data_IF_504041928129
#
_entry.id   IF_504041928129
#
_cell.length_a   1.000
_cell.length_b   1.000
_cell.length_c   1.000
_cell.angle_alpha   90.00
_cell.angle_beta   90.00
_cell.angle_gamma   90.00
#
_symmetry.space_group_name_H-M   'P 1'
#
loop_
_entity.id
_entity.type
_entity.pdbx_description
1 polymer ?
#
# COMPACT_ATOMS: atom_id res chain seq x y z
N UNK A 1 5.14 18.11 21.69
CA UNK A 1 5.20 16.52 22.35
C UNK A 1 5.84 15.45 21.07
N UNK A 2 7.27 14.96 21.58
CA UNK A 2 8.18 14.11 21.27
C UNK A 2 7.05 12.91 20.82
N UNK A 3 7.05 12.47 19.89
CA UNK A 3 6.55 11.17 19.64
C UNK A 3 7.48 10.74 20.04
N UNK A 4 7.82 9.65 21.07
CA UNK A 4 8.54 8.39 22.04
C UNK A 4 8.35 7.05 20.93
N UNK A 5 7.17 7.13 20.01
CA UNK A 5 7.12 5.87 19.18
C UNK A 5 8.04 5.82 17.75
N UNK A 6 8.45 5.40 17.42
CA UNK A 6 8.95 4.60 16.11
C UNK A 6 8.28 4.23 15.04
N UNK A 7 7.90 4.85 13.95
CA UNK A 7 6.91 4.05 12.87
C UNK A 7 7.76 2.83 12.59
N UNK A 8 9.48 2.81 12.21
CA UNK A 8 9.71 1.61 11.89
C UNK A 8 9.72 0.64 12.99
N UNK A 9 9.75 1.07 14.39
CA UNK A 9 9.67 0.10 15.65
C UNK A 9 8.18 -0.76 15.39
N UNK A 10 7.07 0.34 14.83
CA UNK A 10 5.45 -0.28 14.98
C UNK A 10 5.59 -1.23 13.71
N UNK A 11 6.22 -0.71 12.66
CA UNK A 11 6.54 -2.05 11.54
C UNK A 11 6.45 -3.56 11.99
N UNK A 12 8.35 -3.32 12.55
CA UNK A 12 8.74 -4.67 13.03
C UNK A 12 8.33 -5.15 14.01
N UNK A 13 7.38 -4.56 15.17
CA UNK A 13 6.74 -4.87 15.94
C UNK A 13 5.60 -5.70 15.26
N UNK A 14 4.78 -5.17 14.46
CA UNK A 14 3.98 -5.92 13.83
C UNK A 14 4.43 -7.12 12.89
N UNK A 15 4.86 -7.23 12.34
CA UNK A 15 5.82 -8.20 11.41
C UNK A 15 6.21 -9.41 13.12
N UNK A 16 7.02 -9.46 13.83
CA UNK A 16 7.22 -10.00 14.83
C UNK A 16 6.02 -10.75 15.38
N UNK A 17 5.00 -9.98 15.84
CA UNK A 17 3.79 -10.84 16.68
C UNK A 17 3.08 -11.05 16.02
N UNK A 18 3.30 -10.90 14.57
CA UNK A 18 2.32 -11.57 13.65
C UNK A 18 2.86 -12.43 12.85
N UNK A 19 3.73 -12.90 12.80
CA UNK A 19 4.65 -13.87 12.61
C UNK A 19 3.82 -15.07 11.21
N UNK A 20 2.70 -15.59 11.89
CA UNK A 20 2.31 -16.33 11.01
C UNK A 20 0.99 -16.46 10.49
N UNK A 21 0.37 -14.83 10.78
CA UNK A 21 -1.11 -14.65 10.14
C UNK A 21 -0.73 -14.04 9.09
N UNK A 22 -1.59 -14.44 7.51
CA UNK A 22 -1.75 -13.39 6.65
C UNK A 22 -1.57 -12.75 6.94
N UNK A 23 -0.71 -11.67 6.13
CA UNK A 23 -0.45 -9.94 5.97
C UNK A 23 -0.59 -9.00 4.53
N UNK A 24 -0.38 -9.95 3.72
CA UNK A 24 -0.92 -9.43 1.94
C UNK A 24 -1.29 -10.20 1.37
N UNK A 25 -2.23 -10.26 0.13
CA UNK A 25 -3.31 -11.24 -0.25
C UNK A 25 -3.08 -10.04 -2.10
N UNK A 26 -2.78 -10.78 -3.46
CA UNK A 26 -3.73 -10.10 -4.30
C UNK A 26 -4.48 -10.85 -3.93
N UNK A 27 -5.75 -10.27 -4.34
CA UNK A 27 -7.44 -10.57 -4.89
C UNK A 27 -7.00 -11.66 -6.09
N UNK A 28 -7.48 -12.89 -5.77
CA UNK A 28 -6.98 -14.19 -6.77
C UNK A 28 -5.95 -14.44 -7.52
N UNK A 29 -4.83 -14.04 -6.51
CA UNK A 29 -3.47 -14.31 -6.78
C UNK A 29 -3.03 -14.80 -5.40
N UNK A 30 -1.28 -14.23 -5.07
CA UNK A 30 -0.65 -14.87 -3.85
C UNK A 30 -1.08 -13.99 -2.54
N UNK A 31 -0.32 -15.20 -1.88
CA UNK A 31 -1.08 -14.67 -0.57
C UNK A 31 0.77 -15.02 0.69
N UNK A 32 0.70 -14.11 1.26
CA UNK A 32 2.01 -13.83 2.00
C UNK A 32 2.06 -13.80 3.64
N UNK A 33 2.16 -14.67 4.11
CA UNK A 33 2.33 -14.29 5.82
C UNK A 33 3.21 -13.23 6.01
N UNK A 34 2.99 -12.52 7.41
CA UNK A 34 4.19 -11.61 7.85
C UNK A 34 5.61 -11.96 8.10
N UNK A 35 6.09 -13.30 8.04
CA UNK A 35 7.03 -13.94 8.13
C UNK A 35 7.36 -14.41 6.52
N UNK A 36 6.51 -14.19 5.53
CA UNK A 36 7.27 -13.63 4.16
C UNK A 36 7.22 -12.54 3.45
N UNK A 37 6.66 -11.72 4.05
CA UNK A 37 7.26 -10.17 3.87
C UNK A 37 8.59 -9.69 4.70
N UNK A 38 8.60 -10.40 5.75
CA UNK A 38 9.90 -9.98 6.64
C UNK A 38 11.32 -10.79 5.92
N UNK A 39 11.10 -11.80 5.15
CA UNK A 39 12.18 -12.54 4.43
C UNK A 39 12.06 -11.64 2.86
N UNK A 40 10.89 -11.39 2.36
CA UNK A 40 11.50 -10.46 1.24
C UNK A 40 11.89 -8.87 1.47
N UNK A 41 11.58 -8.25 2.22
CA UNK A 41 11.98 -7.13 2.89
C UNK A 41 13.99 -7.08 3.33
N UNK A 42 14.26 -8.18 4.14
CA UNK A 42 15.75 -8.71 4.22
C UNK A 42 16.30 -8.58 2.59
N UNK A 43 15.57 -9.34 1.64
CA UNK A 43 16.21 -9.49 0.35
C UNK A 43 16.32 -8.20 -0.17
N UNK A 44 15.18 -7.59 -0.26
CA UNK A 44 15.11 -6.10 -1.04
C UNK A 44 16.64 -5.63 -0.18
N UNK A 45 16.83 -5.61 1.20
CA UNK A 45 17.58 -5.05 1.78
C UNK A 45 19.09 -5.39 1.10
N UNK A 46 19.51 -6.46 1.21
CA UNK A 46 20.43 -7.23 0.67
C UNK A 46 21.06 -6.48 -1.02
N UNK A 47 19.74 -6.44 -1.99
CA UNK A 47 19.87 -5.43 -3.28
C UNK A 47 20.06 -3.99 -3.15
N UNK A 48 19.63 -3.10 -2.24
CA UNK A 48 20.18 -1.98 -1.51
C UNK A 48 21.05 -1.80 -1.04
N UNK A 49 21.98 -3.07 -0.68
CA UNK A 49 22.95 -2.54 0.04
C UNK A 49 24.12 -2.94 -1.61
N UNK A 50 23.66 -3.75 -2.16
CA UNK A 50 24.70 -4.21 -3.43
C UNK A 50 24.67 -2.74 -4.06
N UNK A 51 23.72 -2.24 -4.51
CA UNK A 51 23.24 -1.52 -5.08
C UNK A 51 24.35 -0.24 -4.76
N UNK A 52 24.71 0.24 -3.16
CA UNK A 52 25.19 1.04 -3.06
C UNK A 52 24.35 2.13 -2.32
N UNK A 53 23.34 2.14 -2.33
CA UNK A 53 21.56 2.57 -1.69
C UNK A 53 22.39 2.93 0.18
N UNK A 54 22.68 3.95 0.48
CA UNK A 54 22.42 4.70 1.72
C UNK A 54 21.45 5.07 2.40
N UNK A 55 21.10 5.54 3.28
CA UNK A 55 19.61 6.50 4.67
C UNK A 55 19.86 7.81 3.82
N UNK A 56 18.11 7.90 3.17
CA UNK A 56 18.00 9.02 2.94
C UNK A 56 18.52 9.27 1.33
N UNK A 57 18.75 8.28 0.81
CA UNK A 57 18.81 7.99 -0.31
C UNK A 57 16.89 7.64 -0.77
N UNK A 58 16.88 8.20 -2.15
CA UNK A 58 15.32 8.25 -2.97
C UNK A 58 15.64 6.70 -4.12
N UNK A 59 14.12 6.21 -3.55
CA UNK A 59 13.49 5.13 -4.69
C UNK A 59 12.59 5.15 -4.55
N UNK A 60 12.55 5.13 -6.21
CA UNK A 60 10.73 5.23 -6.59
C UNK A 60 10.12 3.92 -6.47
N UNK A 61 9.33 3.99 -6.96
CA UNK A 61 7.72 2.84 -6.77
C UNK A 61 7.04 3.48 -7.69
N UNK A 62 7.28 2.51 -8.75
CA UNK A 62 5.61 2.80 -9.65
C UNK A 62 4.93 1.75 -10.15
N UNK A 63 3.74 1.14 -9.45
CA UNK A 63 2.96 0.29 -9.98
C UNK A 63 1.87 -0.05 -9.77
N UNK A 64 0.98 -0.78 -9.73
CA UNK A 64 -0.50 -1.24 -9.28
C UNK A 64 0.24 -1.66 -7.96
N UNK A 65 -1.34 -1.35 -7.03
CA UNK A 65 -1.46 -1.85 -5.80
C UNK A 65 -1.09 -3.47 -6.03
N UNK A 66 -0.50 -4.20 -4.69
CA UNK A 66 -0.34 -5.69 -4.96
C UNK A 66 0.51 -5.64 -3.47
N UNK A 67 0.89 -7.21 -3.10
CA UNK A 67 1.68 -7.26 -2.23
C UNK A 67 2.87 -7.25 -2.02
N UNK A 68 3.71 -7.02 -3.37
CA UNK A 68 5.20 -6.70 -3.54
C UNK A 68 5.27 -4.98 -4.23
N UNK A 69 4.07 -4.43 -4.57
CA UNK A 69 4.37 -3.01 -4.09
C UNK A 69 4.45 -2.91 -2.71
N UNK A 70 3.41 -3.35 -1.76
CA UNK A 70 3.58 -2.95 -0.53
C UNK A 70 5.08 -3.72 0.34
N UNK A 71 5.26 -4.77 0.09
CA UNK A 71 7.09 -5.05 0.14
C UNK A 71 8.01 -4.23 -0.08
N UNK A 72 7.79 -4.00 -1.33
CA UNK A 72 9.12 -2.89 -1.73
C UNK A 72 9.18 -1.56 -0.71
N UNK A 73 7.81 -1.02 -0.65
CA UNK A 73 7.76 0.03 0.26
C UNK A 73 7.93 -0.38 1.66
N UNK A 74 7.90 -1.50 2.43
CA UNK A 74 8.29 -1.39 3.94
C UNK A 74 9.71 -1.55 3.51
N UNK A 75 10.48 -2.16 2.25
CA UNK A 75 11.70 -2.73 2.68
C UNK A 75 12.65 -1.31 2.08
N UNK A 76 12.07 -0.39 1.90
CA UNK A 76 12.81 1.00 1.22
C UNK A 76 12.77 1.82 2.39
N UNK A 77 11.40 1.59 3.03
CA UNK A 77 11.71 2.72 4.42
C UNK A 77 12.17 2.07 5.57
N UNK A 78 11.94 0.78 5.77
CA UNK A 78 12.57 -0.18 7.09
C UNK A 78 14.40 -0.40 6.92
N UNK A 79 14.71 -0.01 5.51
CA UNK A 79 16.84 0.76 4.84
C UNK A 79 16.60 2.07 5.65
N UNK A 80 15.62 2.60 6.00
CA UNK A 80 16.06 4.16 6.34
C UNK A 80 15.95 5.15 4.98
N UNK A 81 15.40 4.78 4.03
CA UNK A 81 15.55 4.94 2.43
C UNK A 81 14.46 5.77 2.32
N UNK A 82 14.50 6.70 1.67
CA UNK A 82 13.37 8.12 1.37
C UNK A 82 12.34 7.33 -0.06
N UNK A 83 10.72 7.27 0.39
CA UNK A 83 10.35 6.64 -1.04
C UNK A 83 9.54 7.52 -1.65
N UNK A 84 9.68 7.26 -2.83
CA UNK A 84 9.33 7.88 -4.30
C UNK A 84 7.91 7.13 -4.96
N UNK A 85 6.67 7.36 -3.86
CA UNK A 85 5.62 6.38 -4.60
C UNK A 85 5.45 7.22 -5.93
N UNK A 86 5.26 6.75 -7.05
CA UNK A 86 4.26 7.24 -8.52
C UNK A 86 3.03 6.80 -8.77
N UNK A 87 2.06 7.09 -8.84
CA UNK A 87 1.08 6.20 -9.72
C UNK A 87 1.23 6.22 -10.92
N UNK A 88 0.81 4.71 -11.25
CA UNK A 88 0.93 3.84 -11.91
C UNK A 88 -0.31 4.35 -13.30
N UNK A 89 -0.49 5.43 -12.85
CA UNK A 89 -1.80 5.98 -14.39
C UNK A 89 -1.15 7.21 -14.59
N UNK A 90 0.42 7.85 -14.29
CA UNK A 90 1.26 8.23 -15.30
C UNK A 90 1.67 8.10 -16.53
N UNK A 91 2.26 9.20 -17.15
CA UNK A 91 2.48 9.00 -18.51
C UNK A 91 4.08 8.04 -18.22
N UNK A 92 5.25 7.99 -19.25
CA UNK A 92 6.03 7.68 -18.94
C UNK A 92 7.27 8.82 -18.90
N UNK A 93 6.85 10.25 -19.72
CA UNK A 93 7.47 11.34 -19.31
C UNK A 93 7.10 11.70 -18.53
N UNK A 94 6.40 11.78 -17.34
CA UNK A 94 5.85 11.85 -16.07
C UNK A 94 6.67 11.36 -15.00
N UNK A 95 6.54 9.42 -15.43
CA UNK A 95 7.39 8.79 -14.60
C UNK A 95 9.15 9.59 -14.94
N UNK A 96 9.09 9.58 -15.96
CA UNK A 96 11.02 9.54 -16.32
C UNK A 96 11.74 10.96 -15.19
N UNK A 97 10.61 12.15 -15.43
CA UNK A 97 11.22 13.60 -15.13
C UNK A 97 10.60 13.46 -13.37
N UNK A 98 9.97 12.61 -12.79
CA UNK A 98 9.48 12.30 -11.09
C UNK A 98 10.89 11.51 -10.56
N UNK A 99 11.39 10.48 -11.45
CA UNK A 99 12.45 9.81 -11.29
C UNK A 99 13.70 10.49 -10.99
N UNK A 100 13.94 11.42 -12.09
CA UNK A 100 14.70 12.76 -12.37
C UNK A 100 14.98 13.85 -11.11
N UNK A 101 13.82 14.44 -11.24
CA UNK A 101 13.51 15.53 -10.21
C UNK A 101 13.85 15.04 -8.72
N UNK A 102 13.19 13.39 -8.52
CA UNK A 102 13.69 13.46 -6.87
C UNK A 102 14.78 12.61 -6.84
N UNK A 103 15.78 12.65 -8.07
CA UNK A 103 17.44 12.01 -7.69
C UNK A 103 16.87 10.59 -7.50
N UNK A 104 16.06 9.77 -7.51
CA UNK A 104 15.74 8.15 -7.47
C UNK A 104 17.14 7.51 -7.44
N UNK A 105 17.55 6.80 -6.98
CA UNK A 105 18.70 6.13 -7.07
C UNK A 105 18.55 4.60 -7.85
N UNK A 106 16.95 4.24 -7.22
CA UNK A 106 16.71 2.71 -7.92
C UNK A 106 15.06 3.13 -8.20
N UNK A 107 14.22 2.51 -9.46
CA UNK A 107 13.24 2.19 -9.80
C UNK A 107 12.50 0.80 -9.22
N UNK A 108 11.52 0.40 -8.62
CA UNK A 108 10.96 -0.33 -8.65
C UNK A 108 9.89 -0.31 -9.67
N UNK A 109 9.35 -1.17 -10.71
CA UNK A 109 8.24 -0.77 -11.47
C UNK A 109 7.50 -2.44 -12.04
N UNK A 110 6.08 -1.76 -11.93
CA UNK A 110 5.38 -2.91 -12.45
C UNK A 110 5.80 -3.51 -14.14
N UNK A 111 5.59 -4.26 -14.56
CA UNK A 111 5.79 -5.23 -15.80
C UNK A 111 4.99 -3.84 -17.30
N UNK A 112 3.58 -4.02 -17.22
CA UNK A 112 3.14 -2.94 -18.04
C UNK A 112 3.38 -1.82 -18.08
N UNK A 113 4.04 -1.22 -17.20
CA UNK A 113 4.79 0.06 -16.90
C UNK A 113 6.19 0.49 -17.75
N UNK A 114 6.98 -0.75 -17.43
CA UNK A 114 8.21 -0.93 -17.38
C UNK A 114 8.47 -0.99 -19.26
N UNK A 115 7.26 -1.97 -20.05
CA UNK A 115 7.54 -1.76 -21.19
C UNK A 115 7.20 -0.70 -21.90
N UNK A 116 6.21 0.91 -21.41
CA UNK A 116 6.32 1.79 -21.86
C UNK A 116 7.77 3.00 -21.47
N UNK A 117 8.75 2.34 -20.24
CA UNK A 117 9.83 3.31 -20.02
C UNK A 117 10.86 2.86 -21.17
N UNK A 118 11.63 5.01 -21.31
CA UNK A 118 12.97 4.22 -21.42
C UNK A 118 14.16 4.76 -20.47
N UNK A 119 14.68 3.70 -20.20
CA UNK A 119 15.75 3.36 -19.40
C UNK A 119 16.81 4.81 -19.58
N UNK A 120 17.07 5.18 -20.78
CA UNK A 120 18.36 5.99 -21.20
C UNK A 120 17.74 7.33 -20.60
N UNK A 121 16.03 7.67 -20.63
CA UNK A 121 15.82 8.81 -20.18
C UNK A 121 15.75 8.98 -18.64
N UNK A 122 16.53 8.30 -17.87
CA UNK A 122 16.76 8.17 -16.58
C UNK A 122 18.42 8.20 -16.21
N UNK A 123 19.17 8.31 -16.69
CA UNK A 123 20.32 8.32 -16.39
C UNK A 123 21.45 7.95 -15.14
N UNK A 124 20.72 8.28 -13.76
CA UNK A 124 20.76 8.25 -12.90
C UNK A 124 20.91 7.49 -11.83
N UNK A 125 19.68 6.68 -12.40
CA UNK A 125 19.49 5.41 -11.79
C UNK A 125 20.81 4.18 -11.63
N UNK A 126 20.98 3.47 -10.50
CA UNK A 126 21.55 2.67 -10.24
C UNK A 126 21.27 1.42 -11.01
N UNK A 127 19.57 1.20 -11.16
CA UNK A 127 19.10 0.08 -11.53
C UNK A 127 17.75 0.25 -11.76
N UNK A 128 16.91 -0.73 -12.56
CA UNK A 128 15.63 -0.71 -12.76
C UNK A 128 15.17 -2.68 -11.93
N UNK A 129 14.01 -2.83 -11.06
CA UNK A 129 13.83 -3.72 -10.25
C UNK A 129 12.47 -3.88 -10.48
N UNK A 130 11.88 -4.96 -11.00
CA UNK A 130 10.12 -5.55 -11.43
C UNK A 130 9.58 -6.18 -10.29
N UNK A 131 8.53 -5.25 -10.04
CA UNK A 131 7.94 -5.61 -8.96
C UNK A 131 7.17 -7.36 -9.04
N UNK A 132 7.18 -7.63 -10.17
CA UNK A 132 6.57 -9.17 -10.18
C UNK A 132 7.09 -10.47 -9.59
N UNK A 133 8.75 -10.01 -9.66
CA UNK A 133 8.97 -11.27 -9.09
C UNK A 133 10.87 -10.53 -8.39
N UNK A 134 11.11 -9.37 -8.68
CA UNK A 134 12.35 -8.61 -8.47
C UNK A 134 13.54 -9.06 -9.01
N UNK A 135 12.99 -9.65 -9.91
CA UNK A 135 14.07 -9.44 -11.02
C UNK A 135 14.60 -8.20 -11.68
N UNK A 136 16.11 -7.92 -12.08
CA UNK A 136 16.38 -6.59 -12.44
C UNK A 136 17.09 -6.79 -13.37
N UNK A 137 15.93 -5.89 -14.58
CA UNK A 137 16.21 -5.81 -16.04
C UNK A 137 17.30 -4.66 -16.48
N UNK A 138 17.61 -4.23 -15.67
CA UNK A 138 18.86 -2.70 -15.47
C UNK A 138 19.48 -2.93 -14.46
N UNK A 139 20.94 -3.32 -14.47
CA UNK A 139 21.97 -2.84 -13.86
C UNK A 139 23.18 -2.22 -14.02
N UNK A 140 22.93 -1.12 -13.67
CA UNK A 140 24.34 -0.42 -13.64
C UNK A 140 25.79 -0.21 -12.90
N UNK A 141 25.19 -1.22 -11.89
CA UNK A 141 26.31 -1.73 -11.05
C UNK A 141 26.69 -3.34 -10.95
N UNK A 142 27.83 -3.81 -11.38
CA UNK A 142 28.06 -5.10 -11.23
C UNK A 142 28.09 -5.59 -9.95
N UNK A 143 27.69 -5.24 -8.75
CA UNK A 143 27.59 -5.69 -7.10
C UNK A 143 26.33 -5.97 -7.12
N UNK A 144 25.48 -5.45 -7.80
CA UNK A 144 23.73 -5.36 -7.75
C UNK A 144 23.45 -5.93 -8.77
N UNK A 145 23.96 -6.47 -10.11
CA UNK A 145 24.06 -7.97 -10.73
C UNK A 145 24.48 -8.85 -10.39
N UNK A 146 25.31 -9.31 -9.34
CA UNK A 146 26.08 -10.29 -8.77
C UNK A 146 25.12 -10.33 -7.66
N UNK A 147 24.26 -9.00 -6.87
CA UNK A 147 23.50 -10.28 -5.65
C UNK A 147 22.30 -10.46 -6.01
N UNK A 148 21.63 -9.87 -7.85
CA UNK A 148 20.65 -10.40 -8.20
C UNK A 148 20.79 -11.76 -8.33
N UNK A 149 22.00 -11.99 -9.12
CA UNK A 149 22.37 -13.54 -9.45
C UNK A 149 22.27 -14.98 -8.21
N UNK A 150 22.90 -14.30 -6.76
CA UNK A 150 23.41 -14.76 -5.56
C UNK A 150 21.86 -14.80 -4.65
N UNK A 151 21.07 -14.11 -4.88
CA UNK A 151 20.46 -13.47 -3.51
C UNK A 151 19.61 -14.40 -2.74
N UNK A 152 19.83 -15.54 -3.06
CA UNK A 152 19.08 -16.78 -1.96
C UNK A 152 20.28 -17.16 -1.42
N UNK A 153 21.77 -16.76 -1.91
CA UNK A 153 22.56 -17.50 -1.49
C UNK A 153 23.30 -16.83 -0.44
N UNK A 154 23.27 -15.42 -0.73
CA UNK A 154 23.72 -14.08 0.08
C UNK A 154 22.53 -13.94 1.24
N UNK A 155 21.34 -14.63 0.86
CA UNK A 155 20.31 -14.34 2.09
C UNK A 155 20.85 -15.94 3.33
N UNK A 156 21.23 -16.56 2.70
CA UNK A 156 21.31 -18.14 3.15
C UNK A 156 22.41 -18.17 4.12
N UNK A 157 23.83 -16.90 3.92
CA UNK A 157 24.65 -16.78 4.35
C UNK A 157 24.46 -15.99 5.64
N UNK A 158 23.77 -14.48 5.34
CA UNK A 158 23.22 -13.83 6.21
C UNK A 158 22.04 -14.30 7.49
N UNK A 159 22.06 -15.55 7.13
CA UNK A 159 20.68 -16.49 7.72
C UNK A 159 21.06 -17.69 7.69
N UNK A 160 22.26 -18.04 8.35
CA UNK A 160 22.00 -19.51 7.93
C UNK A 160 21.75 -20.66 8.77
N UNK A 161 20.90 -19.89 9.71
CA UNK A 161 19.85 -21.08 10.69
C UNK A 161 18.64 -20.77 9.63
N UNK A 162 17.98 -21.38 10.64
CA UNK A 162 15.84 -20.81 10.13
C UNK A 162 15.58 -19.46 10.39
N UNK A 163 15.51 -18.71 9.55
CA UNK A 163 15.14 -17.00 9.94
C UNK A 163 13.68 -16.93 10.25
N UNK A 164 13.54 -16.34 12.13
CA UNK A 164 13.02 -16.06 12.76
C UNK A 164 12.54 -14.71 13.38
N UNK A 165 11.69 -14.19 14.00
CA UNK A 165 11.39 -12.86 14.64
C UNK A 165 12.42 -12.58 15.20
N UNK A 166 13.42 -12.65 15.87
CA UNK A 166 14.16 -12.81 16.89
C UNK A 166 15.29 -11.88 15.82
N UNK A 167 15.76 -12.31 14.31
CA UNK A 167 16.53 -11.77 13.33
C UNK A 167 16.24 -10.48 13.04
N UNK A 168 15.49 -10.22 12.98
CA UNK A 168 14.94 -8.68 12.54
C UNK A 168 15.18 -8.02 13.35
N UNK A 169 15.91 -6.61 12.96
CA UNK A 169 16.10 -5.80 13.67
C UNK A 169 16.40 -4.20 12.63
N UNK A 170 15.40 -3.52 12.57
CA UNK A 170 15.56 -2.36 11.63
C UNK A 170 16.35 -1.42 12.56
N UNK A 171 16.69 -0.60 12.00
CA UNK A 171 17.46 0.84 12.42
C UNK A 171 16.64 1.65 12.67
N UNK A 172 15.94 2.65 14.04
CA UNK A 172 14.94 3.20 14.29
C UNK A 172 15.44 4.78 13.06
N UNK A 173 14.48 5.69 12.94
CA UNK A 173 14.15 7.07 12.12
C UNK A 173 14.45 7.84 13.40
N UNK A 174 14.66 9.03 13.51
CA UNK A 174 14.63 10.77 13.83
C UNK A 174 12.96 10.56 13.44
N UNK A 175 12.54 11.60 14.16
CA UNK A 175 10.92 12.36 13.67
C UNK A 175 10.92 12.98 12.77
N UNK A 176 11.77 13.68 12.29
CA UNK A 176 11.86 14.86 11.60
C UNK A 176 12.87 13.99 10.11
N UNK A 177 13.32 13.36 10.20
CA UNK A 177 14.03 12.37 8.95
C UNK A 177 12.74 12.26 7.96
N UNK A 178 13.17 12.70 6.70
CA UNK A 178 12.50 12.29 5.50
C UNK A 178 12.46 10.87 5.10
N UNK A 179 10.90 10.92 4.98
CA UNK A 179 10.16 9.58 5.24
C UNK A 179 9.91 8.97 3.45
N UNK A 180 9.02 10.17 3.07
CA UNK A 180 8.73 9.98 1.55
C UNK A 180 8.05 11.50 1.19
N UNK A 181 8.81 11.10 -0.54
CA UNK A 181 8.46 12.38 -1.32
C UNK A 181 7.05 12.15 -2.28
N UNK A 182 5.92 12.51 -2.24
CA UNK A 182 4.52 11.93 -2.65
C UNK A 182 4.92 13.18 -3.80
N UNK A 183 4.69 12.98 -5.09
CA UNK A 183 4.30 13.85 -6.14
C UNK A 183 2.45 13.68 -6.45
N UNK A 184 2.35 15.23 -6.39
CA UNK A 184 1.27 15.95 -6.99
C UNK A 184 1.17 16.40 -8.32
N UNK A 185 -0.26 16.12 -9.24
CA UNK A 185 -0.57 17.14 -10.39
C UNK A 185 -0.90 18.95 -9.59
N UNK A 186 0.41 19.46 -10.06
CA UNK A 186 0.52 20.67 -10.09
C UNK A 186 -0.04 21.40 -11.31
N UNK A 187 -1.19 22.45 -10.39
CA UNK A 187 -1.55 23.34 -11.08
C UNK A 187 -1.04 24.09 -12.42
N UNK A 188 0.04 24.20 -12.60
CA UNK A 188 1.48 24.38 -13.09
C UNK A 188 1.88 24.23 -14.08
N UNK A 189 1.54 22.52 -14.64
CA UNK A 189 1.56 21.22 -15.21
C UNK A 189 3.23 20.37 -15.22
N UNK A 190 3.33 21.38 -14.06
CA UNK A 190 4.88 20.67 -13.74
C UNK A 190 4.15 19.67 -12.20
N UNK A 191 4.80 17.88 -11.97
CA UNK A 191 4.43 17.23 -10.47
C UNK A 191 5.53 18.43 -9.46
N UNK A 192 4.56 18.54 -8.45
CA UNK A 192 5.54 19.27 -6.96
C UNK A 192 5.58 17.45 -5.98
N UNK A 193 6.81 17.63 -5.76
CA UNK A 193 7.12 16.87 -4.87
C UNK A 193 7.23 17.32 -3.45
N UNK A 194 5.87 16.72 -2.46
CA UNK A 194 5.76 17.26 -1.46
C UNK A 194 6.10 16.33 -0.32
N UNK A 195 7.60 16.93 0.34
CA UNK A 195 8.13 16.06 1.41
C UNK A 195 7.45 15.82 2.55
N UNK A 196 7.93 14.56 2.99
CA UNK A 196 6.66 14.06 4.65
C UNK A 196 7.90 13.74 5.26
N UNK A 197 8.09 13.75 6.24
CA UNK A 197 8.79 13.43 7.50
C UNK A 197 8.13 12.42 8.53
N UNK A 198 9.04 11.51 8.95
CA UNK A 198 8.33 10.38 9.73
C UNK A 198 6.87 10.59 10.12
N UNK A 199 7.21 11.41 10.96
CA UNK A 199 6.22 12.10 12.22
C UNK A 199 4.91 12.19 11.29
N UNK A 200 4.41 12.91 10.54
CA UNK A 200 3.72 12.58 9.56
C UNK A 200 2.80 11.88 9.22
N UNK A 201 3.85 10.39 8.72
CA UNK A 201 3.20 9.18 8.54
C UNK A 201 2.64 8.73 10.28
N UNK A 202 3.65 8.70 10.91
CA UNK A 202 3.28 7.93 12.21
C UNK A 202 2.07 8.74 13.06
N UNK A 203 2.23 9.68 13.34
CA UNK A 203 0.65 10.65 13.22
C UNK A 203 -0.82 10.05 12.80
N UNK A 204 -0.86 9.92 11.56
CA UNK A 204 -1.92 9.11 10.94
C UNK A 204 -1.71 8.27 11.65
N UNK A 205 -1.03 7.16 11.36
CA UNK A 205 -1.24 5.98 11.82
C UNK A 205 -1.81 5.67 13.56
N UNK A 206 -1.08 6.42 14.13
CA UNK A 206 -1.48 6.20 15.49
C UNK A 206 -3.12 6.89 15.98
N UNK A 207 -3.44 7.85 14.85
CA UNK A 207 -5.06 8.71 15.02
C UNK A 207 -6.04 7.73 14.63
N UNK A 208 -5.30 6.53 13.56
CA UNK A 208 -6.42 5.49 12.95
C UNK A 208 -6.29 4.67 14.05
N UNK A 209 -5.47 3.80 15.06
CA UNK A 209 -5.00 2.91 15.97
C UNK A 209 -6.07 3.57 17.24
N UNK A 210 -6.36 4.67 17.69
CA UNK A 210 -6.78 4.99 18.51
C UNK A 210 -8.18 5.60 18.35
N UNK A 211 -8.74 5.78 16.98
CA UNK A 211 -10.03 5.61 16.55
C UNK A 211 -10.87 4.53 15.94
N UNK A 212 -10.26 4.17 15.49
CA UNK A 212 -10.91 2.42 14.53
C UNK A 212 -10.35 1.80 14.97
N UNK A 213 -11.09 0.37 15.68
CA UNK A 213 -10.66 -0.48 16.17
C UNK A 213 -10.42 -1.66 15.27
N UNK A 214 -9.28 -1.46 14.69
CA UNK A 214 -9.05 -2.76 13.90
C UNK A 214 -7.81 -3.98 14.49
N UNK A 215 -8.11 -5.02 14.90
CA UNK A 215 -7.54 -6.26 15.25
C UNK A 215 -6.18 -6.62 14.22
N UNK A 216 -5.80 -7.82 14.78
CA UNK A 216 -4.23 -8.75 14.11
C UNK A 216 -5.72 -9.60 13.54
N UNK A 217 -5.48 -9.95 12.28
CA UNK A 217 -6.17 -10.74 11.70
C UNK A 217 -7.56 -10.09 11.03
N UNK A 218 -7.86 -9.12 11.33
CA UNK A 218 -9.01 -8.65 10.54
C UNK A 218 -8.85 -8.17 9.40
N UNK A 219 -9.58 -8.11 8.36
CA UNK A 219 -9.32 -8.13 7.02
C UNK A 219 -9.77 -6.79 6.15
N UNK A 220 -8.55 -6.22 5.79
CA UNK A 220 -8.97 -4.32 5.14
C UNK A 220 -9.05 -5.02 3.50
N UNK A 221 -9.34 -4.39 2.30
CA UNK A 221 -9.39 -4.36 1.21
C UNK A 221 -8.81 -2.93 0.60
N UNK A 222 -8.12 -2.93 0.20
CA UNK A 222 -7.16 -1.84 -0.75
C UNK A 222 -7.66 -2.03 -2.36
N UNK A 223 -8.18 -0.55 -2.16
CA UNK A 223 -8.70 0.09 -3.73
C UNK A 223 -7.90 1.19 -3.67
N UNK A 224 -7.81 2.03 -3.16
CA UNK A 224 -7.13 2.93 -3.16
C UNK A 224 -5.81 3.47 -3.77
N UNK A 225 -5.10 3.92 -4.79
CA UNK A 225 -4.00 3.85 -5.16
C UNK A 225 -3.19 4.13 -4.33
N UNK A 226 -2.54 3.46 -3.92
CA UNK A 226 -0.97 3.57 -2.99
C UNK A 226 -0.01 4.29 -3.13
N UNK A 227 0.23 5.02 -4.51
CA UNK A 227 1.14 6.03 -5.21
C UNK A 227 0.06 7.56 -4.22
N UNK A 228 -0.88 6.87 -3.66
CA UNK A 228 -1.50 8.68 -3.35
C UNK A 228 -1.43 8.21 -1.98
N UNK A 229 -1.14 9.38 -1.12
CA UNK A 229 -1.16 9.45 0.27
C UNK A 229 -2.16 8.95 1.41
N UNK A 230 -3.08 9.40 1.04
CA UNK A 230 -4.76 8.79 1.66
C UNK A 230 -5.18 6.96 1.46
N UNK A 231 -4.37 6.63 0.30
CA UNK A 231 -4.69 5.41 -0.38
C UNK A 231 -3.49 4.45 0.66
N UNK A 232 -2.05 5.16 0.65
CA UNK A 232 -1.22 4.14 1.22
C UNK A 232 -1.55 4.84 3.14
N UNK A 233 -1.91 5.50 3.73
CA UNK A 233 -2.54 5.57 4.76
C UNK A 233 -3.52 4.66 5.67
N UNK A 234 -4.47 4.60 4.63
CA UNK A 234 -5.66 3.97 4.98
C UNK A 234 -5.78 2.29 4.80
N UNK A 235 -5.71 2.49 3.68
CA UNK A 235 -5.61 1.16 2.89
C UNK A 235 -4.20 -0.30 3.22
N UNK A 236 -2.96 1.00 3.65
CA UNK A 236 -2.02 -0.34 3.93
C UNK A 236 -1.35 -0.10 5.07
N UNK A 237 -0.42 1.22 5.63
CA UNK A 237 0.29 1.51 6.81
C UNK A 237 -0.63 1.31 8.14
N UNK A 238 -1.87 1.79 8.19
CA UNK A 238 -2.57 1.38 9.02
C UNK A 238 -2.78 0.10 10.06
N UNK A 239 -3.27 -0.59 8.64
CA UNK A 239 -3.76 -1.84 8.38
C UNK A 239 -2.49 -3.05 8.44
N UNK A 240 -1.32 -3.00 8.03
CA UNK A 240 -0.25 -3.52 8.34
C UNK A 240 0.30 -3.70 9.35
N UNK A 241 0.57 -2.07 10.19
CA UNK A 241 0.14 -1.89 11.81
C UNK A 241 -0.26 -2.46 12.95
N UNK A 242 -1.42 -2.45 12.28
CA UNK A 242 -2.71 -3.12 13.20
C UNK A 242 -2.32 -4.62 13.22
N UNK A 243 -1.59 -5.19 12.31
CA UNK A 243 -1.78 -6.83 11.98
C UNK A 243 -2.98 -7.54 11.17
N UNK A 244 -3.40 -6.60 10.61
CA UNK A 244 -4.41 -7.19 9.39
C UNK A 244 -3.58 -7.48 8.04
N UNK A 245 -5.13 -8.73 7.48
CA UNK A 245 -4.90 -8.84 6.53
C UNK A 245 -5.25 -8.15 5.39
N UNK A 246 -4.20 -7.43 4.57
CA UNK A 246 -4.30 -6.78 3.68
C UNK A 246 -4.74 -7.28 2.10
N UNK A 247 -6.07 -6.90 1.24
CA UNK A 247 -6.46 -7.68 0.10
C UNK A 247 -6.14 -6.71 -0.80
N UNK A 248 -5.33 -6.91 -1.89
CA UNK A 248 -5.40 -5.82 -3.02
C UNK A 248 -6.05 -6.51 -3.93
N UNK A 249 -6.68 -5.58 -4.67
CA UNK A 249 -7.13 -4.95 -6.10
C UNK A 249 -6.64 -4.84 -7.25
N UNK A 250 -5.82 -5.85 -7.35
CA UNK A 250 -4.72 -5.85 -8.42
C UNK A 250 -5.00 -5.10 -10.53
N UNK A 251 -6.33 -5.33 -10.32
CA UNK A 251 -7.00 -4.71 -11.35
C UNK A 251 -8.36 -3.37 -10.89
N UNK A 252 -8.23 -2.66 -12.17
CA UNK A 252 -8.95 -1.98 -11.73
C UNK A 252 -10.20 -1.85 -10.73
N UNK A 253 -10.72 -1.02 -10.26
CA UNK A 253 -11.78 -1.80 -9.15
C UNK A 253 -13.17 -1.38 -10.24
N UNK A 254 -13.86 -2.31 -10.48
CA UNK A 254 -14.86 -2.11 -10.86
C UNK A 254 -16.30 -2.09 -9.96
N UNK A 255 -17.49 -1.51 -9.98
CA UNK A 255 -18.55 -1.61 -9.19
C UNK A 255 -18.53 -3.26 -8.68
N UNK A 256 -18.41 -3.86 -9.90
CA UNK A 256 -18.70 -5.43 -10.00
C UNK A 256 -17.40 -6.00 -8.99
N UNK A 257 -16.59 -5.92 -9.66
CA UNK A 257 -15.46 -6.69 -8.55
C UNK A 257 -15.41 -6.58 -6.99
N UNK A 258 -15.71 -4.72 -6.87
CA UNK A 258 -15.84 -4.23 -5.43
C UNK A 258 -16.98 -5.37 -4.69
N UNK A 259 -18.07 -5.68 -5.58
CA UNK A 259 -18.85 -6.02 -4.44
C UNK A 259 -18.74 -7.46 -4.27
N UNK A 260 -17.78 -7.99 -5.18
CA UNK A 260 -17.33 -9.39 -5.08
C UNK A 260 -16.54 -9.86 -4.06
N UNK A 261 -15.79 -8.86 -4.16
CA UNK A 261 -14.31 -8.84 -3.38
C UNK A 261 -14.76 -8.83 -1.87
N UNK A 262 -15.94 -7.58 -1.72
CA UNK A 262 -16.49 -7.58 -0.27
C UNK A 262 -17.21 -8.52 0.35
N UNK A 263 -18.23 -9.19 -0.69
CA UNK A 263 -18.68 -10.35 -0.22
C UNK A 263 -18.19 -11.67 0.55
N UNK A 264 -16.98 -12.13 -0.31
CA UNK A 264 -15.51 -12.81 -0.58
C UNK A 264 -14.92 -12.77 1.15
N UNK A 265 -14.34 -11.22 1.06
CA UNK A 265 -13.35 -11.17 1.65
C UNK A 265 -13.92 -10.41 3.46
N UNK A 266 -15.13 -9.86 3.37
CA UNK A 266 -15.96 -9.61 4.55
C UNK A 266 -14.99 -8.25 4.91
N UNK A 267 -14.54 -7.05 4.71
CA UNK A 267 -13.37 -6.19 5.10
C UNK A 267 -14.11 -5.67 6.33
N UNK A 268 -13.46 -5.35 7.32
CA UNK A 268 -13.60 -4.99 8.72
C UNK A 268 -13.12 -3.68 8.34
N UNK A 269 -12.45 -2.96 7.77
CA UNK A 269 -12.90 -1.59 7.75
C UNK A 269 -12.37 -0.92 6.12
N UNK A 270 -13.00 -0.10 5.43
CA UNK A 270 -13.02 0.11 4.34
C UNK A 270 -13.15 1.58 3.90
N UNK A 271 -11.89 2.00 3.27
CA UNK A 271 -11.32 3.45 2.82
C UNK A 271 -11.44 3.64 1.50
N UNK A 272 -12.41 4.70 1.08
CA UNK A 272 -12.92 4.78 -0.49
C UNK A 272 -13.28 6.23 -0.77
N UNK A 273 -13.23 6.54 -1.95
CA UNK A 273 -13.28 8.06 -2.47
C UNK A 273 -15.33 8.10 -2.52
N UNK A 274 -15.51 9.56 -2.15
CA UNK A 274 -17.40 9.49 -2.22
C UNK A 274 -18.22 8.77 -3.31
N UNK A 275 -17.58 9.56 -4.49
CA UNK A 275 -18.15 8.46 -5.91
C UNK A 275 -18.07 6.95 -6.46
N UNK A 276 -16.99 6.18 -5.38
CA UNK A 276 -17.43 4.98 -5.36
C UNK A 276 -18.67 4.39 -4.15
N UNK A 277 -18.76 5.23 -3.14
CA UNK A 277 -19.87 4.76 -2.24
C UNK A 277 -20.98 4.90 -2.89
N UNK A 278 -21.52 6.38 -4.20
CA UNK A 278 -21.86 6.70 -4.62
C UNK A 278 -22.56 5.62 -5.76
N UNK A 279 -21.42 5.06 -6.12
CA UNK A 279 -22.03 4.20 -7.45
C UNK A 279 -22.54 3.28 -6.76
N UNK A 280 -21.94 2.81 -5.38
CA UNK A 280 -22.40 1.60 -5.17
C UNK A 280 -23.86 1.40 -4.67
N UNK A 281 -24.03 2.56 -4.00
CA UNK A 281 -25.19 2.80 -3.87
C UNK A 281 -26.32 2.94 -4.61
N UNK A 282 -26.55 3.70 -5.79
CA UNK A 282 -26.69 4.49 -7.04
C UNK A 282 -27.38 2.71 -7.90
N UNK A 283 -26.50 1.79 -7.83
CA UNK A 283 -26.50 0.42 -8.59
C UNK A 283 -27.53 -0.45 -7.73
N UNK A 284 -26.83 -0.64 -6.19
CA UNK A 284 -27.85 -1.90 -5.77
C UNK A 284 -28.37 -1.23 -4.78
N UNK A 285 -28.62 -0.21 -4.05
CA UNK A 285 -29.53 0.18 -3.58
C UNK A 285 -31.07 0.95 -3.83
N UNK A 286 -30.38 1.74 -4.25
CA UNK A 286 -31.32 3.14 -4.97
C UNK A 286 -32.62 2.30 -5.55
N UNK A 287 -32.47 1.50 -7.01
CA UNK A 287 -33.16 0.80 -7.93
C UNK A 287 -34.47 0.40 -6.61
N UNK A 288 -33.89 -0.28 -5.76
CA UNK A 288 -35.22 -0.72 -4.59
C UNK A 288 -35.87 -0.02 -4.16
N UNK A 289 -35.60 0.91 -3.60
CA UNK A 289 -35.98 2.18 -3.15
C UNK A 289 -36.77 3.48 -3.90
N UNK A 290 -36.05 3.13 -4.69
CA UNK A 290 -36.63 4.78 -6.04
C UNK A 290 -37.94 4.53 -6.57
N UNK A 291 -38.96 3.41 -6.19
CA UNK A 291 -39.74 3.70 -7.11
C UNK A 291 -41.12 4.55 -6.33
N UNK A 292 -42.02 4.57 -7.64
CA UNK A 292 -42.93 5.29 -6.84
C UNK A 292 -43.71 5.16 -5.46
N UNK A 293 -43.73 3.61 -4.95
CA UNK A 293 -44.25 3.48 -3.85
C UNK A 293 -43.53 3.69 -2.36
N UNK A 294 -41.97 3.70 -2.84
CA UNK A 294 -41.02 3.84 -1.74
C UNK A 294 -40.73 5.65 -1.52
N UNK A 295 -41.29 6.51 -2.55
CA UNK A 295 -41.21 7.39 -2.43
C UNK A 295 -42.02 8.16 -1.24
N UNK A 296 -43.42 7.77 -1.29
CA UNK A 296 -44.14 7.59 -1.01
C UNK A 296 -44.37 7.33 0.58
N UNK A 297 -43.90 6.21 1.05
CA UNK A 297 -43.86 5.25 2.23
C UNK A 297 -42.62 5.97 2.88
N UNK A 298 -41.35 6.81 2.51
CA UNK A 298 -40.73 7.66 3.29
C UNK A 298 -41.26 8.82 4.08
N UNK A 299 -42.81 9.31 3.94
CA UNK A 299 -42.69 10.27 4.55
C UNK A 299 -43.77 10.30 5.46
N UNK A 300 -44.04 8.31 5.63
CA UNK A 300 -44.96 7.80 6.78
C UNK A 300 -43.64 7.28 8.01
N UNK A 301 -44.17 8.48 8.79
CA UNK A 301 -42.70 8.12 9.97
C UNK A 301 -42.32 6.50 10.20
N UNK A 302 -43.49 5.63 10.45
CA UNK A 302 -43.05 4.59 11.07
C UNK A 302 -42.59 3.42 9.77
N UNK A 303 -42.77 3.93 8.84
CA UNK A 303 -42.78 3.07 7.58
C UNK A 303 -41.61 3.48 7.29
N UNK A 304 -40.79 5.10 7.28
CA UNK A 304 -39.76 5.68 7.21
C UNK A 304 -38.97 4.78 7.99
N UNK A 305 -38.81 4.53 8.91
CA UNK A 305 -37.98 3.81 9.65
C UNK A 305 -37.45 2.59 9.39
N UNK A 306 -38.65 1.52 8.98
CA UNK A 306 -38.38 0.31 8.53
C UNK A 306 -37.90 0.19 6.87
N UNK A 307 -37.82 1.44 6.15
CA UNK A 307 -37.34 1.34 5.29
C UNK A 307 -35.81 2.01 5.17
N UNK A 308 -35.84 2.75 6.74
CA UNK A 308 -34.26 3.30 6.87
C UNK A 308 -33.36 1.84 7.27
N UNK A 309 -33.84 0.96 8.40
CA UNK A 309 -33.56 -0.32 8.51
C UNK A 309 -33.04 -1.19 6.97
N UNK A 310 -34.20 -0.98 6.46
CA UNK A 310 -33.95 -1.89 5.11
C UNK A 310 -32.50 -1.50 4.26
N UNK A 311 -32.57 -0.25 3.77
CA UNK A 311 -31.40 0.82 3.57
C UNK A 311 -30.05 0.12 3.88
N UNK A 312 -30.09 -0.07 5.51
CA UNK A 312 -29.03 0.55 6.07
C UNK A 312 -28.79 -1.32 6.53
N UNK A 313 -29.55 -1.98 6.42
CA UNK A 313 -29.14 -4.00 6.33
C UNK A 313 -28.87 -4.00 4.98
N UNK A 314 -29.14 -3.50 3.25
CA UNK A 314 -28.96 -3.67 2.42
C UNK A 314 -27.59 -3.20 2.11
N UNK A 315 -27.30 -1.79 2.70
CA UNK A 315 -26.20 -0.88 2.64
C UNK A 315 -24.87 -2.20 3.54
N UNK A 316 -24.99 -3.09 4.33
CA UNK A 316 -24.74 -3.88 5.21
C UNK A 316 -24.24 -4.56 4.60
N UNK A 317 -24.85 -5.83 3.64
CA UNK A 317 -25.20 -7.07 2.83
C UNK A 317 -23.77 -6.24 1.42
N UNK A 318 -23.91 -5.37 1.02
CA UNK A 318 -23.09 -4.63 -0.15
C UNK A 318 -21.80 -5.10 0.31
N UNK A 319 -22.14 -4.24 1.58
CA UNK A 319 -20.33 -3.87 2.24
C UNK A 319 -19.41 -4.81 2.70
N UNK A 320 -20.40 -6.10 2.81
CA UNK A 320 -20.00 -7.68 3.18
C UNK A 320 -20.17 -7.98 4.07
N UNK A 321 -20.85 -7.18 5.24
CA UNK A 321 -22.22 -7.50 6.56
C UNK A 321 -20.95 -7.38 8.00
N UNK A 322 -19.06 -6.89 7.51
CA UNK A 322 -18.47 -7.33 8.55
C UNK A 322 -18.18 -5.64 9.04
N UNK A 323 -18.17 -4.80 8.25
CA UNK A 323 -16.90 -3.54 8.54
C UNK A 323 -17.86 -2.67 10.03
N UNK A 324 -16.88 -1.82 10.28
CA UNK A 324 -17.30 -1.16 11.69
C UNK A 324 -16.98 0.10 11.42
N UNK A 325 -16.61 0.26 10.31
CA UNK A 325 -15.59 1.95 9.66
C UNK A 325 -15.67 1.87 8.16
N UNK A 326 -16.65 3.20 7.91
CA UNK A 326 -15.89 3.54 6.35
C UNK A 326 -15.26 4.88 6.27
N UNK A 327 -14.08 4.90 5.68
CA UNK A 327 -13.13 5.95 5.58
C UNK A 327 -13.54 6.93 4.47
N UNK A 328 -13.58 7.72 4.42
CA UNK A 328 -14.11 8.68 2.93
C UNK A 328 -13.29 10.53 2.86
N UNK A 329 -12.49 10.17 2.11
CA UNK A 329 -11.64 10.77 1.76
C UNK A 329 -11.29 11.36 0.41
#
# INVERSE_FOLDING_TARGET
>A
MELEQSFIALIEQSIKTNWYLNALTDYKGITLQYRDVARKIEKIHILLENAGIEKGDKIAICGRNSAHWTVTYLAVITYGAVVVPILHEFKADQVHNIVNHSEARLLFVGDQIWENLNEAAMPHLEGIIELKDFGVPVSRSEKLAYARDHLNEIFGHKFPCRFRPDDISYEKEKSEDLAIINYTSGTTGYSKGVMLPYRSILSNVLYCKEKIGLKAGDSVVSMLPLGHVFGMTFDFLYGFTAGAHLWFLTRMPSPKIIAESFAEIRPRVIACVPLIVEKIFKKNILPKVDNKLGKLLLHVPIISDKIKELIKQKAMEVFGGNFIEIIIG
#
